data_IF_261525342176
#
_entry.id   IF_261525342176
#
_cell.length_a   1.000
_cell.length_b   1.000
_cell.length_c   1.000
_cell.angle_alpha   90.00
_cell.angle_beta   90.00
_cell.angle_gamma   90.00
#
_symmetry.space_group_name_H-M   'P 1'
#
loop_
_entity.id
_entity.type
_entity.pdbx_description
1 polymer ?
#
# COMPACT_ATOMS: atom_id res chain seq x y z
N UNK A 1 -14.49 13.13 4.21
CA UNK A 1 -13.27 13.07 3.79
C UNK A 1 -13.32 13.58 2.45
N UNK A 2 -13.93 13.44 1.51
CA UNK A 2 -13.75 13.70 0.24
C UNK A 2 -13.96 15.34 -0.01
N UNK A 3 -15.10 15.80 0.23
CA UNK A 3 -15.75 16.89 0.34
C UNK A 3 -13.78 17.88 0.77
N UNK A 4 -13.47 17.29 1.97
CA UNK A 4 -12.17 18.22 2.83
C UNK A 4 -11.16 18.36 1.73
N UNK A 5 -10.57 17.21 0.94
CA UNK A 5 -9.87 16.92 0.09
C UNK A 5 -10.17 17.54 -1.14
N UNK A 6 -11.15 17.97 -1.89
CA UNK A 6 -11.18 18.16 -2.82
C UNK A 6 -11.30 19.89 -2.50
N UNK A 7 -11.52 20.42 -1.63
CA UNK A 7 -11.46 21.98 -0.94
C UNK A 7 -10.12 22.25 -0.72
N UNK A 8 -9.28 21.04 0.15
CA UNK A 8 -7.49 21.86 0.04
C UNK A 8 -7.32 21.38 -1.41
N UNK A 9 -7.40 20.61 -1.96
CA UNK A 9 -6.63 20.26 -3.73
C UNK A 9 -6.77 21.98 -4.27
N UNK A 10 -8.01 22.01 -4.24
CA UNK A 10 -8.77 23.81 -5.22
C UNK A 10 -8.07 24.57 -4.45
N UNK A 11 -7.79 24.35 -3.37
CA UNK A 11 -7.02 25.35 -2.57
C UNK A 11 -5.59 25.61 -2.82
N UNK A 12 -4.60 24.41 -2.44
CA UNK A 12 -3.21 24.46 -3.54
C UNK A 12 -3.42 24.34 -4.59
N UNK A 13 -4.13 24.10 -5.60
CA UNK A 13 -3.99 24.53 -7.24
C UNK A 13 -4.54 25.62 -7.21
N UNK A 14 -5.22 26.35 -6.81
CA UNK A 14 -5.36 28.23 -6.73
C UNK A 14 -3.68 28.87 -6.66
N UNK A 15 -3.26 28.46 -5.51
CA UNK A 15 -1.52 28.89 -5.17
C UNK A 15 -0.99 28.77 -6.34
N UNK A 16 -0.77 26.88 -6.57
CA UNK A 16 0.42 26.82 -7.36
C UNK A 16 0.04 26.52 -8.93
N UNK A 17 -0.95 26.57 -9.43
CA UNK A 17 -1.33 26.34 -10.56
C UNK A 17 -0.90 27.58 -11.72
N UNK A 18 -0.74 28.77 -10.80
CA UNK A 18 -0.42 30.09 -11.96
C UNK A 18 0.89 30.29 -11.29
N UNK A 19 2.33 30.16 -12.08
CA UNK A 19 3.53 30.53 -11.26
C UNK A 19 3.41 32.09 -10.91
N UNK A 20 2.50 33.47 -11.42
CA UNK A 20 2.79 34.31 -11.20
C UNK A 20 2.24 34.04 -9.70
N UNK A 21 1.59 33.89 -9.08
CA UNK A 21 0.79 33.55 -7.92
C UNK A 21 1.16 32.93 -7.23
N UNK A 22 1.79 31.54 -7.56
CA UNK A 22 2.90 30.73 -6.73
C UNK A 22 3.95 32.08 -6.41
N UNK A 23 4.40 32.55 -7.13
CA UNK A 23 5.71 33.11 -6.85
C UNK A 23 5.27 34.27 -5.43
N UNK A 24 3.85 35.33 -6.01
CA UNK A 24 3.60 36.37 -4.98
C UNK A 24 3.52 35.91 -3.88
N UNK A 25 2.97 34.28 -3.63
CA UNK A 25 2.36 33.95 -2.52
C UNK A 25 3.90 33.70 -1.53
N UNK A 26 4.98 33.29 -2.54
CA UNK A 26 6.33 32.66 -1.61
C UNK A 26 6.74 34.12 -1.31
N UNK A 27 6.55 35.25 -1.63
CA UNK A 27 7.60 36.29 -1.78
C UNK A 27 6.93 37.12 -0.39
N UNK A 28 5.66 36.82 -0.14
CA UNK A 28 4.71 37.37 0.83
C UNK A 28 4.83 36.19 2.08
N UNK A 29 5.12 34.83 2.02
CA UNK A 29 5.36 33.86 3.38
C UNK A 29 6.91 34.25 3.80
N UNK A 30 7.57 34.68 2.90
CA UNK A 30 9.31 35.09 3.24
C UNK A 30 9.06 36.63 3.80
N UNK A 31 7.79 37.56 3.42
CA UNK A 31 7.80 38.90 4.34
C UNK A 31 7.00 39.18 5.44
N UNK A 32 6.27 38.04 5.67
CA UNK A 32 5.70 38.20 6.98
C UNK A 32 6.80 36.94 7.91
N UNK A 33 7.92 37.08 7.58
CA UNK A 33 8.87 35.37 7.84
C UNK A 33 7.79 34.24 8.87
N UNK A 34 7.27 33.79 7.66
CA UNK A 34 6.27 32.51 8.19
C UNK A 34 7.65 31.55 8.11
N UNK A 35 7.24 30.22 9.18
CA UNK A 35 7.72 28.94 9.48
C UNK A 35 8.21 28.55 8.15
N UNK A 36 6.72 28.21 7.24
CA UNK A 36 7.19 27.77 5.86
C UNK A 36 7.17 28.67 4.76
N UNK A 37 7.97 28.15 3.81
CA UNK A 37 8.01 29.11 2.54
C UNK A 37 7.03 28.80 1.60
N UNK A 38 6.02 27.57 1.57
CA UNK A 38 5.39 27.22 0.44
C UNK A 38 4.33 26.10 0.57
N UNK A 39 3.57 26.07 0.34
CA UNK A 39 2.53 25.04 0.36
C UNK A 39 2.96 23.83 -0.48
N UNK A 40 2.62 22.71 -0.02
CA UNK A 40 3.14 21.14 -0.72
C UNK A 40 1.51 20.81 -1.56
N UNK A 41 2.48 20.53 -2.55
CA UNK A 41 2.05 20.07 -4.16
C UNK A 41 0.83 18.61 -3.71
N UNK A 42 -0.29 18.76 -4.46
CA UNK A 42 -0.69 17.38 -4.08
C UNK A 42 -0.99 16.80 -5.55
N UNK A 43 -0.33 15.33 -5.36
CA UNK A 43 -0.97 14.78 -6.82
C UNK A 43 -1.91 13.46 -6.55
N UNK A 44 -2.60 13.03 -7.09
CA UNK A 44 -3.51 12.08 -7.22
C UNK A 44 -3.37 10.67 -6.78
N UNK A 45 -1.71 10.63 -7.27
CA UNK A 45 -1.21 9.64 -7.36
C UNK A 45 -0.14 8.44 -6.30
N UNK A 46 -0.56 9.77 -5.20
CA UNK A 46 0.34 8.98 -4.34
C UNK A 46 -0.32 9.54 -2.81
N UNK A 47 -1.79 8.89 -2.30
CA UNK A 47 -2.47 9.24 -1.57
C UNK A 47 -1.64 10.05 -0.04
N UNK A 48 -0.35 9.33 -0.06
CA UNK A 48 0.52 9.60 0.88
C UNK A 48 0.95 10.76 0.69
N UNK A 49 0.45 11.33 -0.23
CA UNK A 49 1.10 13.27 -0.15
C UNK A 49 -0.36 13.97 0.73
N UNK A 50 -1.18 13.03 0.80
CA UNK A 50 -2.25 14.17 1.63
C UNK A 50 -2.40 14.62 2.71
N UNK A 51 -1.57 13.85 3.63
CA UNK A 51 -1.34 13.88 5.29
C UNK A 51 -0.86 15.02 5.25
N UNK A 52 0.56 15.25 4.60
CA UNK A 52 1.74 16.07 4.23
C UNK A 52 0.87 17.55 3.72
N UNK A 53 -0.02 17.23 3.25
CA UNK A 53 -0.50 18.54 2.87
C UNK A 53 -1.59 19.16 3.28
N UNK A 54 -2.36 18.78 4.21
CA UNK A 54 -2.81 18.72 4.88
C UNK A 54 -2.13 19.56 6.37
N UNK A 55 -1.11 18.89 6.65
CA UNK A 55 -0.35 19.91 7.58
C UNK A 55 -0.12 20.73 6.90
N UNK A 56 0.67 20.73 5.85
CA UNK A 56 1.11 22.26 5.40
C UNK A 56 -0.20 23.18 5.42
N UNK A 57 -0.78 22.78 5.44
CA UNK A 57 -2.06 23.74 4.64
C UNK A 57 -2.55 24.12 6.49
N UNK A 58 -2.70 23.52 6.91
CA UNK A 58 -2.56 24.05 8.86
C UNK A 58 -2.02 24.33 9.06
N UNK A 59 -0.52 24.47 8.85
CA UNK A 59 0.72 25.16 9.44
C UNK A 59 0.23 26.66 8.85
N UNK A 60 0.12 26.82 7.44
CA UNK A 60 -0.41 27.92 6.96
C UNK A 60 -1.27 28.90 6.80
N UNK A 61 -2.19 28.16 7.45
CA UNK A 61 -3.64 28.47 7.40
C UNK A 61 -3.98 29.73 7.89
N UNK A 62 -3.49 30.91 8.49
CA UNK A 62 -3.55 32.01 9.17
C UNK A 62 -3.13 33.02 7.57
N UNK A 63 -1.44 32.36 7.34
CA UNK A 63 -0.92 33.39 5.99
C UNK A 63 -2.03 33.12 5.05
N UNK A 64 -2.06 32.23 4.95
CA UNK A 64 -3.43 31.65 3.09
C UNK A 64 -4.15 32.56 3.24
N UNK A 65 -5.36 32.88 4.40
CA UNK A 65 -6.12 33.56 4.70
C UNK A 65 -5.66 35.00 4.42
N UNK A 66 -5.00 35.49 5.23
CA UNK A 66 -4.39 36.61 4.84
C UNK A 66 -4.02 37.43 3.25
N UNK A 67 -2.78 36.38 2.97
CA UNK A 67 -2.22 36.72 1.74
C UNK A 67 -4.05 36.74 0.33
N UNK A 68 -4.85 35.94 0.64
CA UNK A 68 -6.16 35.91 -0.11
C UNK A 68 -6.80 37.46 0.20
N UNK A 69 -6.89 37.57 1.32
CA UNK A 69 -7.72 39.09 1.83
C UNK A 69 -6.90 40.16 0.78
N UNK A 70 -5.45 40.40 0.96
CA UNK A 70 -4.49 41.11 0.31
C UNK A 70 -5.36 41.00 -1.40
N UNK A 71 -5.73 40.00 -1.86
CA UNK A 71 -5.70 39.84 -3.03
C UNK A 71 -7.50 39.51 -3.57
N UNK A 72 -7.90 40.28 -2.39
CA UNK A 72 -9.67 40.69 -2.80
C UNK A 72 -10.04 39.32 -3.09
N UNK A 73 -9.54 38.07 -2.55
CA UNK A 73 -9.73 36.81 -3.35
C UNK A 73 -10.50 35.64 -2.40
N UNK A 74 -11.07 36.20 -1.38
CA UNK A 74 -11.58 35.58 0.38
C UNK A 74 -12.01 34.44 -0.06
N UNK A 75 -13.21 34.16 -1.25
CA UNK A 75 -14.05 33.04 -1.44
C UNK A 75 -13.13 31.40 -1.86
N UNK A 76 -11.62 31.78 -2.26
CA UNK A 76 -11.07 30.81 -2.64
C UNK A 76 -10.53 30.37 -0.93
N UNK A 77 -10.56 30.60 0.10
CA UNK A 77 -9.99 30.59 1.26
C UNK A 77 -11.23 30.67 2.46
N UNK A 78 -12.46 30.52 2.21
CA UNK A 78 -13.35 31.04 3.12
C UNK A 78 -13.53 29.33 4.30
N UNK A 79 -13.31 28.46 3.49
CA UNK A 79 -12.99 27.14 4.39
C UNK A 79 -12.42 27.44 5.52
N UNK A 80 -10.86 28.02 5.23
CA UNK A 80 -10.39 28.36 6.22
C UNK A 80 -10.29 29.20 7.46
N UNK A 81 -11.50 30.02 7.35
CA UNK A 81 -12.34 30.58 8.60
C UNK A 81 -13.96 29.94 8.61
N UNK A 82 -14.10 29.20 8.24
CA UNK A 82 -15.33 27.70 8.85
C UNK A 82 -14.62 26.50 9.75
N UNK A 83 -14.83 26.87 11.16
CA UNK A 83 -14.93 26.37 12.41
C UNK A 83 -15.30 24.47 12.48
N UNK A 84 -16.39 24.88 11.11
CA UNK A 84 -16.88 22.96 11.17
C UNK A 84 -16.05 22.81 10.60
N UNK A 85 -15.78 23.36 9.01
CA UNK A 85 -14.65 22.79 8.14
C UNK A 85 -13.18 22.35 8.91
N UNK A 86 -12.82 23.32 9.57
CA UNK A 86 -11.03 23.42 10.37
C UNK A 86 -11.71 21.81 11.03
N UNK A 87 -12.36 21.50 12.20
CA UNK A 87 -13.21 20.16 12.45
C UNK A 87 -12.80 19.01 11.45
N UNK A 88 -13.05 19.11 10.20
CA UNK A 88 -12.71 17.99 10.23
C UNK A 88 -11.92 17.76 9.06
N UNK A 89 -11.24 19.31 8.91
CA UNK A 89 -9.72 19.22 8.41
C UNK A 89 -8.17 18.26 9.86
N UNK A 90 -8.93 18.95 10.71
CA UNK A 90 -8.34 18.40 12.35
C UNK A 90 -8.21 16.59 12.07
N UNK A 91 -9.76 16.14 12.06
CA UNK A 91 -9.79 14.92 12.19
C UNK A 91 -9.14 13.87 11.22
N UNK A 92 -9.40 14.54 9.61
CA UNK A 92 -9.03 13.70 8.69
C UNK A 92 -7.49 14.22 8.70
N UNK A 93 -6.73 15.09 8.86
CA UNK A 93 -5.27 15.36 8.92
C UNK A 93 -4.41 14.29 9.95
N UNK A 94 -5.61 13.75 10.85
CA UNK A 94 -4.97 12.81 12.19
C UNK A 94 -4.81 11.47 11.54
N UNK A 95 -5.92 10.94 11.08
CA UNK A 95 -6.69 10.12 10.22
C UNK A 95 -5.54 9.45 8.89
N UNK A 96 -4.96 10.63 7.97
CA UNK A 96 -3.95 10.70 6.85
C UNK A 96 -2.51 10.08 7.25
N UNK A 97 -2.49 10.77 8.21
CA UNK A 97 -1.19 10.31 9.01
C UNK A 97 -0.97 9.22 9.82
N UNK A 98 -1.51 8.95 10.37
CA UNK A 98 -2.01 7.22 11.02
C UNK A 98 -1.79 6.51 9.66
N UNK A 99 -2.38 6.56 8.79
CA UNK A 99 -2.57 5.68 7.41
C UNK A 99 -1.29 5.56 6.52
N UNK A 100 -0.74 6.92 6.32
CA UNK A 100 0.38 7.04 5.52
C UNK A 100 1.60 6.42 6.32
N UNK A 101 1.33 6.01 7.72
CA UNK A 101 2.44 5.26 8.58
C UNK A 101 2.31 4.08 8.40
N UNK A 102 0.94 3.20 8.13
CA UNK A 102 1.19 2.15 7.84
C UNK A 102 1.65 1.57 6.85
N UNK A 103 1.15 2.26 5.58
CA UNK A 103 1.75 2.18 4.40
C UNK A 103 3.80 2.31 4.09
N UNK A 104 4.00 3.40 5.04
CA UNK A 104 5.27 3.15 4.86
C UNK A 104 5.95 2.30 5.85
N UNK A 105 5.40 1.65 6.72
CA UNK A 105 5.82 0.58 7.24
C UNK A 105 5.50 -0.75 6.59
N UNK A 106 4.50 -0.81 5.51
CA UNK A 106 4.36 -2.29 4.94
C UNK A 106 4.99 -2.18 3.62
N UNK A 107 5.30 -1.08 3.18
CA UNK A 107 6.54 -0.54 2.07
C UNK A 107 7.53 -0.73 2.30
N UNK A 108 8.48 -1.18 2.90
CA UNK A 108 9.63 -1.69 3.81
C UNK A 108 10.37 -2.97 2.78
N UNK A 109 10.90 -2.54 1.89
CA UNK A 109 11.96 -3.29 0.88
C UNK A 109 12.36 -5.16 2.15
N UNK A 110 11.87 -5.58 2.82
CA UNK A 110 12.30 -6.17 3.94
C UNK A 110 10.85 -6.79 4.76
N UNK A 111 9.69 -6.20 4.58
CA UNK A 111 8.52 -6.71 5.72
C UNK A 111 8.23 -8.14 5.12
N UNK A 112 8.74 -8.32 6.58
CA UNK A 112 7.42 -10.18 6.19
C UNK A 112 6.16 -9.94 6.68
N UNK A 113 5.53 -11.40 6.63
CA UNK A 113 3.90 -11.18 6.18
C UNK A 113 3.85 -10.78 8.21
N UNK A 114 4.51 -11.29 8.92
CA UNK A 114 4.27 -10.82 10.10
C UNK A 114 4.03 -9.90 10.49
N UNK A 115 5.18 -8.94 9.99
CA UNK A 115 5.43 -7.17 10.32
C UNK A 115 4.62 -6.68 9.55
N UNK A 116 3.79 -6.94 8.43
CA UNK A 116 2.40 -6.11 7.75
C UNK A 116 1.45 -6.77 8.96
N UNK A 117 1.60 -8.00 9.20
CA UNK A 117 0.55 -8.25 10.05
C UNK A 117 0.39 -7.45 11.78
N UNK A 118 1.61 -7.20 12.03
CA UNK A 118 1.98 -6.35 13.55
C UNK A 118 1.36 -4.96 12.83
N UNK A 119 1.52 -4.08 11.71
CA UNK A 119 1.08 -2.89 11.26
C UNK A 119 -0.27 -3.24 11.48
N UNK A 120 -0.96 -4.09 10.59
CA UNK A 120 -2.20 -4.00 10.94
C UNK A 120 -2.92 -4.09 11.72
N UNK A 121 -2.65 -4.53 12.75
CA UNK A 121 -3.03 -5.37 14.23
C UNK A 121 -2.97 -3.99 14.97
N UNK A 122 -1.36 -3.21 14.58
CA UNK A 122 -1.51 -1.71 15.49
C UNK A 122 -2.43 -0.82 15.21
N UNK A 123 -2.47 -0.72 13.88
CA UNK A 123 -3.50 0.14 12.87
C UNK A 123 -4.98 0.04 13.64
N UNK A 124 -5.17 -1.20 13.80
CA UNK A 124 -6.64 -2.03 14.54
C UNK A 124 -7.00 -0.51 15.43
N UNK A 125 -5.99 -1.38 16.81
CA UNK A 125 -5.91 -1.02 17.83
C UNK A 125 -6.14 1.22 17.80
N UNK A 126 -5.39 1.17 16.88
CA UNK A 126 -4.85 2.62 17.33
C UNK A 126 -6.47 3.27 16.76
N UNK A 127 -7.05 2.67 16.18
CA UNK A 127 -8.58 3.03 15.26
C UNK A 127 -9.59 2.60 16.65
N UNK A 128 -9.13 1.86 17.21
CA UNK A 128 -10.13 1.82 18.65
C UNK A 128 -10.29 2.90 19.47
N UNK A 129 -8.71 2.93 19.98
CA UNK A 129 -8.46 3.95 20.81
C UNK A 129 -8.92 5.31 20.53
N UNK A 130 -8.74 5.85 19.36
CA UNK A 130 -9.21 7.00 18.93
C UNK A 130 -10.68 7.14 19.04
N UNK A 131 -11.60 6.26 18.43
CA UNK A 131 -13.23 6.19 18.58
C UNK A 131 -13.89 6.15 20.19
N UNK A 132 -12.76 5.39 21.33
CA UNK A 132 -12.77 5.40 22.61
C UNK A 132 -12.71 6.53 23.10
N UNK A 133 -11.75 7.20 22.49
CA UNK A 133 -11.09 9.24 22.54
C UNK A 133 -12.20 9.94 21.90
N UNK A 134 -12.99 9.77 21.29
CA UNK A 134 -14.10 10.59 20.80
C UNK A 134 -15.06 11.02 21.71
N UNK A 135 -15.60 9.97 21.68
CA UNK A 135 -16.71 9.26 23.17
C UNK A 135 -16.69 10.11 24.26
N UNK A 136 -15.50 10.38 24.70
CA UNK A 136 -14.95 10.47 25.82
C UNK A 136 -14.73 12.16 25.95
N UNK A 137 -14.36 12.83 24.65
CA UNK A 137 -13.71 14.09 24.36
C UNK A 137 -12.69 14.31 24.67
N UNK A 138 -11.95 13.01 24.67
CA UNK A 138 -10.11 13.12 24.92
C UNK A 138 -9.47 13.53 23.67
N UNK A 139 -8.93 15.06 23.91
CA UNK A 139 -8.47 15.15 22.14
C UNK A 139 -6.86 15.16 22.53
N UNK A 140 -6.16 14.12 23.63
CA UNK A 140 -4.77 14.03 23.28
C UNK A 140 -4.48 13.67 22.46
N UNK A 141 -4.60 12.91 21.36
CA UNK A 141 -4.48 12.37 20.28
C UNK A 141 -4.71 13.03 19.09
N UNK A 142 -6.14 14.09 19.50
CA UNK A 142 -6.41 15.35 18.06
C UNK A 142 -6.13 16.96 18.65
N UNK A 143 -4.75 17.01 19.35
CA UNK A 143 -4.07 17.91 20.13
C UNK A 143 -4.55 19.48 19.17
N UNK A 144 -4.87 19.73 17.39
CA UNK A 144 -5.38 20.67 16.56
C UNK A 144 -6.62 20.73 16.89
N UNK A 145 -7.33 20.03 17.25
CA UNK A 145 -8.68 20.66 17.76
C UNK A 145 -8.78 21.37 19.09
N UNK A 146 -7.54 21.35 19.62
CA UNK A 146 -8.27 22.39 21.28
C UNK A 146 -7.66 23.81 20.83
N UNK A 147 -7.20 23.95 19.39
CA UNK A 147 -6.95 24.92 19.29
C UNK A 147 -8.33 25.80 18.15
N UNK A 148 -8.89 24.94 18.27
CA UNK A 148 -10.39 25.42 17.68
C UNK A 148 -11.76 25.81 18.63
N UNK A 149 -11.93 27.03 18.71
CA UNK A 149 -12.98 27.71 19.84
C UNK A 149 -14.13 27.06 20.26
N UNK A 150 -14.63 25.93 19.77
CA UNK A 150 -15.87 25.22 19.58
C UNK A 150 -15.75 23.61 19.73
N UNK A 151 -15.87 22.79 20.61
CA UNK A 151 -16.01 20.98 20.06
C UNK A 151 -17.24 20.83 19.44
N UNK A 152 -17.87 20.07 18.46
CA UNK A 152 -18.69 19.79 18.31
C UNK A 152 -19.12 18.58 18.67
N UNK A 153 -19.73 17.77 19.40
CA UNK A 153 -19.88 16.87 20.48
C UNK A 153 -21.12 15.88 19.82
N UNK A 154 -21.52 16.09 18.59
CA UNK A 154 -22.43 15.71 17.97
C UNK A 154 -21.73 15.18 16.54
N UNK A 155 -20.85 16.02 15.77
CA UNK A 155 -19.79 15.61 15.01
C UNK A 155 -18.52 14.38 15.74
N UNK A 156 -18.28 14.32 16.65
CA UNK A 156 -17.17 13.46 17.30
C UNK A 156 -17.96 12.54 17.68
N UNK A 157 -19.24 12.32 17.71
CA UNK A 157 -20.19 10.67 17.76
C UNK A 157 -19.81 9.99 16.51
N UNK A 158 -20.47 11.40 15.36
CA UNK A 158 -20.48 11.09 13.85
C UNK A 158 -19.08 10.36 13.43
N UNK A 159 -18.01 10.97 13.93
CA UNK A 159 -16.63 10.19 13.57
C UNK A 159 -16.16 8.94 14.33
N UNK A 160 -17.09 8.99 15.16
CA UNK A 160 -16.38 7.58 16.38
C UNK A 160 -17.35 6.85 15.73
N UNK A 161 -18.67 6.70 15.03
CA UNK A 161 -19.21 5.84 14.27
C UNK A 161 -18.47 5.32 13.23
N UNK A 162 -18.30 6.52 12.53
CA UNK A 162 -17.20 6.35 11.14
C UNK A 162 -15.85 5.66 11.32
N UNK A 163 -15.22 6.02 12.45
CA UNK A 163 -14.31 4.70 13.25
C UNK A 163 -14.45 3.12 13.26
N UNK A 164 -15.30 3.35 14.34
CA UNK A 164 -15.91 1.68 14.33
C UNK A 164 -16.74 1.01 13.14
N UNK A 165 -16.81 1.50 12.47
CA UNK A 165 -17.28 0.82 10.63
C UNK A 165 -16.02 0.70 10.15
N UNK A 166 -14.90 1.70 10.26
CA UNK A 166 -13.56 1.33 9.60
C UNK A 166 -12.82 0.78 10.01
N UNK A 167 -12.75 0.54 11.45
CA UNK A 167 -12.55 -1.48 11.85
C UNK A 167 -13.00 -2.12 12.09
N UNK A 168 -14.30 -2.23 11.85
CA UNK A 168 -14.72 -3.16 11.11
C UNK A 168 -14.45 -3.90 9.70
N UNK A 169 -14.57 -3.06 8.71
CA UNK A 169 -14.02 -3.34 7.77
C UNK A 169 -12.68 -3.70 7.32
N UNK A 170 -11.74 -3.61 8.37
CA UNK A 170 -10.34 -3.89 8.44
C UNK A 170 -10.46 -5.23 8.80
N UNK A 171 -11.37 -5.38 10.25
CA UNK A 171 -11.39 -6.81 10.83
C UNK A 171 -12.38 -7.79 9.39
N UNK A 172 -12.90 -7.23 8.85
CA UNK A 172 -13.58 -8.24 8.02
C UNK A 172 -12.43 -8.64 6.35
N UNK A 173 -11.67 -7.76 5.77
CA UNK A 173 -11.04 -7.19 4.57
C UNK A 173 -9.58 -8.67 5.34
N UNK A 174 -8.85 -8.40 6.62
CA UNK A 174 -8.09 -9.37 6.98
C UNK A 174 -8.44 -10.06 7.58
N UNK A 175 -9.56 -11.11 7.64
CA UNK A 175 -9.32 -12.28 8.24
C UNK A 175 -8.68 -13.21 8.01
N UNK A 176 -8.13 -13.39 7.13
CA UNK A 176 -7.72 -14.83 6.68
C UNK A 176 -6.50 -14.53 7.17
N UNK A 177 -5.86 -13.30 7.93
CA UNK A 177 -4.49 -12.98 8.82
C UNK A 177 -4.99 -13.57 9.84
N UNK A 178 -6.05 -13.42 10.47
CA UNK A 178 -6.25 -13.50 11.99
C UNK A 178 -6.82 -15.52 11.69
N UNK A 179 -6.57 -16.11 10.52
CA UNK A 179 -7.27 -17.55 10.48
C UNK A 179 -5.39 -18.08 10.55
N UNK A 180 -4.76 -17.77 10.10
CA UNK A 180 -3.40 -18.17 10.20
C UNK A 180 -2.56 -17.82 11.33
N UNK A 181 -2.88 -16.99 11.80
CA UNK A 181 -2.54 -16.58 13.48
C UNK A 181 -1.12 -17.64 14.33
N UNK A 182 -2.03 -19.33 14.21
CA UNK A 182 -1.07 -19.58 14.57
C UNK A 182 -0.01 -20.28 14.34
N UNK A 183 0.04 -20.32 13.09
CA UNK A 183 1.18 -20.35 11.97
C UNK A 183 2.30 -19.03 11.95
N UNK A 184 1.54 -18.03 11.91
CA UNK A 184 2.37 -16.72 11.69
C UNK A 184 3.07 -16.71 13.65
N UNK A 185 2.68 -17.35 14.37
CA UNK A 185 3.32 -17.37 15.89
C UNK A 185 4.34 -18.79 15.93
N UNK A 186 3.81 -19.40 15.20
CA UNK A 186 5.18 -20.84 14.93
C UNK A 186 6.19 -20.24 14.22
N UNK A 187 5.93 -19.31 13.28
CA UNK A 187 7.26 -18.72 12.06
C UNK A 187 7.48 -17.87 12.75
N UNK A 188 7.34 -16.76 14.06
CA UNK A 188 7.79 -15.74 14.46
C UNK A 188 8.55 -16.24 15.76
N UNK A 189 7.32 -17.02 16.67
CA UNK A 189 8.09 -17.08 17.83
C UNK A 189 8.55 -19.01 17.99
N UNK A 190 8.93 -18.92 17.11
CA UNK A 190 8.87 -21.05 17.52
C UNK A 190 9.47 -21.24 18.49
N UNK A 191 10.77 -20.78 19.11
CA UNK A 191 11.02 -21.10 20.69
C UNK A 191 10.32 -20.61 21.87
N UNK A 192 9.16 -19.84 21.70
CA UNK A 192 8.17 -19.38 22.62
C UNK A 192 6.77 -20.48 22.47
N UNK A 193 6.51 -20.22 21.26
CA UNK A 193 4.93 -21.09 21.13
C UNK A 193 4.96 -22.86 22.15
N UNK A 194 3.96 -22.79 22.36
CA UNK A 194 3.33 -24.02 23.21
C UNK A 194 3.34 -25.49 22.60
N UNK A 195 3.98 -25.85 22.40
CA UNK A 195 4.23 -27.03 21.80
C UNK A 195 2.95 -27.94 21.63
N UNK A 196 2.17 -27.78 22.80
CA UNK A 196 0.57 -28.83 23.36
C UNK A 196 -0.28 -27.86 22.31
N UNK A 197 -0.10 -26.50 22.09
CA UNK A 197 -1.32 -25.95 21.29
C UNK A 197 -1.31 -25.92 19.50
N UNK A 198 0.45 -26.66 19.06
CA UNK A 198 0.19 -26.58 17.65
C UNK A 198 -0.15 -28.18 17.10
N UNK A 199 -0.59 -27.95 15.65
CA UNK A 199 -0.87 -29.27 15.08
C UNK A 199 0.22 -30.56 15.66
N UNK A 200 -0.52 -31.47 15.26
CA UNK A 200 -0.03 -32.65 15.67
C UNK A 200 1.33 -33.16 15.13
N UNK A 201 0.91 -32.95 13.46
CA UNK A 201 2.64 -33.29 13.16
C UNK A 201 3.49 -32.26 13.16
N UNK A 202 3.84 -30.77 13.55
CA UNK A 202 4.54 -30.49 13.83
C UNK A 202 5.34 -30.38 15.40
N UNK A 203 4.38 -31.06 16.15
CA UNK A 203 5.04 -31.13 17.87
C UNK A 203 6.38 -31.42 18.48
N UNK A 204 6.70 -32.87 17.50
CA UNK A 204 7.69 -33.49 17.73
C UNK A 204 8.93 -32.41 16.85
N UNK A 205 9.08 -32.02 16.06
CA UNK A 205 9.81 -31.28 15.25
C UNK A 205 9.81 -30.00 15.74
N UNK A 206 8.77 -29.48 16.62
CA UNK A 206 9.05 -27.91 17.58
C UNK A 206 9.71 -28.58 18.86
N UNK A 207 9.47 -29.37 19.45
CA UNK A 207 10.07 -29.56 20.26
C UNK A 207 11.75 -29.98 19.98
N UNK A 208 11.93 -30.77 19.11
CA UNK A 208 13.93 -30.59 18.51
C UNK A 208 13.99 -29.79 18.70
N UNK A 209 13.31 -28.69 18.01
CA UNK A 209 13.77 -27.04 17.40
C UNK A 209 14.06 -26.38 18.47
N UNK A 210 13.30 -26.38 19.48
CA UNK A 210 13.56 -26.02 20.71
C UNK A 210 14.54 -26.13 21.99
N UNK A 211 14.88 -27.41 21.36
CA UNK A 211 15.62 -27.71 22.75
C UNK A 211 17.24 -27.72 22.05
N UNK A 212 17.65 -27.05 20.88
CA UNK A 212 18.50 -27.10 20.42
C UNK A 212 18.88 -25.25 20.86
N UNK A 213 19.61 -25.37 21.85
CA UNK A 213 20.51 -23.89 22.52
C UNK A 213 21.07 -23.22 20.89
N UNK A 214 21.84 -23.71 20.27
CA UNK A 214 22.25 -23.43 19.14
C UNK A 214 21.51 -22.55 18.39
N UNK A 215 20.48 -23.07 17.71
CA UNK A 215 19.21 -22.59 17.10
C UNK A 215 18.93 -21.61 17.26
N UNK A 216 18.35 -21.90 19.16
CA UNK A 216 17.98 -20.79 19.72
C UNK A 216 18.70 -19.28 19.45
N UNK A 217 20.27 -19.55 19.84
CA UNK A 217 20.87 -18.50 19.43
C UNK A 217 20.53 -17.54 17.92
N UNK A 218 21.01 -18.42 17.18
CA UNK A 218 20.83 -18.11 16.27
C UNK A 218 19.35 -17.21 15.46
N UNK A 219 18.52 -18.01 15.70
CA UNK A 219 17.29 -16.86 15.79
C UNK A 219 16.91 -15.67 16.42
N UNK A 220 17.60 -15.46 17.46
CA UNK A 220 17.95 -14.08 18.09
C UNK A 220 19.01 -13.59 17.53
N UNK A 221 20.39 -13.47 17.03
CA UNK A 221 20.96 -13.12 16.55
C UNK A 221 21.04 -12.86 14.81
N UNK A 222 20.29 -13.04 14.53
CA UNK A 222 20.10 -13.70 12.86
C UNK A 222 18.78 -12.39 12.54
N UNK A 223 17.95 -12.40 10.75
CA UNK A 223 16.88 -11.92 10.57
C UNK A 223 16.23 -13.06 10.36
N UNK A 224 14.91 -12.95 11.08
CA UNK A 224 14.40 -14.37 10.63
C UNK A 224 14.25 -15.24 9.10
N UNK A 225 14.19 -14.60 8.04
CA UNK A 225 14.40 -14.81 6.68
C UNK A 225 15.93 -15.63 6.89
N UNK A 226 16.83 -15.08 7.41
CA UNK A 226 18.09 -15.59 6.89
C UNK A 226 18.25 -16.83 7.73
N UNK A 227 17.53 -17.34 8.88
CA UNK A 227 17.71 -18.30 10.20
C UNK A 227 16.88 -19.28 9.27
N UNK A 228 15.45 -19.06 8.79
CA UNK A 228 14.66 -20.42 8.26
C UNK A 228 15.66 -21.05 6.85
N UNK A 229 16.64 -19.72 6.10
CA UNK A 229 17.23 -19.95 4.74
C UNK A 229 18.23 -21.37 5.72
N UNK A 230 19.00 -21.14 6.60
CA UNK A 230 19.71 -21.60 7.38
C UNK A 230 19.61 -23.08 7.72
N UNK A 231 18.03 -23.54 8.12
CA UNK A 231 17.79 -24.21 8.52
C UNK A 231 17.93 -25.71 7.37
N UNK A 232 17.70 -24.76 6.39
CA UNK A 232 17.59 -25.76 4.80
C UNK A 232 18.63 -26.48 4.71
N UNK A 233 19.90 -25.96 5.09
CA UNK A 233 21.41 -26.74 4.84
C UNK A 233 21.79 -27.34 5.98
N UNK A 234 20.99 -27.38 6.93
CA UNK A 234 21.36 -28.66 7.65
C UNK A 234 20.65 -29.53 7.40
N UNK A 235 21.35 -30.96 7.61
CA UNK A 235 20.57 -32.03 6.80
C UNK A 235 19.54 -32.76 8.06
N UNK A 236 18.93 -31.39 8.26
CA UNK A 236 17.30 -31.82 9.28
C UNK A 236 16.58 -32.04 8.58
N UNK A 237 15.98 -32.90 8.59
CA UNK A 237 14.46 -33.89 7.90
C UNK A 237 13.58 -33.07 8.74
N UNK A 238 13.07 -31.72 9.61
CA UNK A 238 12.10 -31.17 9.66
C UNK A 238 11.73 -30.87 9.03
N UNK A 239 10.34 -31.05 9.05
CA UNK A 239 8.92 -30.60 7.87
C UNK A 239 8.85 -29.10 8.75
N UNK A 240 8.90 -28.38 9.44
CA UNK A 240 8.66 -27.15 9.89
C UNK A 240 9.14 -25.92 8.88
N UNK A 241 10.43 -26.20 7.85
CA UNK A 241 10.40 -25.83 6.66
C UNK A 241 9.41 -25.64 5.31
N UNK A 242 8.68 -26.96 5.47
CA UNK A 242 8.17 -27.07 4.42
C UNK A 242 6.48 -26.33 4.36
N UNK A 243 6.06 -26.33 5.50
CA UNK A 243 4.59 -25.46 6.12
C UNK A 243 5.09 -24.37 6.27
N UNK A 244 6.57 -24.05 6.97
CA UNK A 244 6.79 -22.39 7.06
C UNK A 244 6.72 -21.55 5.38
N UNK A 245 7.36 -22.64 4.53
CA UNK A 245 7.97 -22.27 3.18
C UNK A 245 6.72 -21.52 2.44
N UNK A 246 5.68 -22.38 3.07
CA UNK A 246 4.09 -21.91 2.21
C UNK A 246 3.80 -19.74 3.07
N UNK A 247 3.69 -20.09 4.38
CA UNK A 247 3.90 -18.75 4.81
C UNK A 247 4.64 -17.60 4.28
N UNK A 248 6.01 -18.52 3.71
CA UNK A 248 6.36 -17.38 2.75
C UNK A 248 6.96 -17.09 1.43
N UNK A 249 5.82 -18.35 0.90
CA UNK A 249 5.86 -17.88 -0.40
C UNK A 249 4.37 -17.47 -0.82
N UNK A 250 4.41 -16.07 -1.20
CA UNK A 250 3.94 -16.02 -2.86
C UNK A 250 4.35 -16.89 -3.77
N UNK A 251 5.13 -17.78 -3.77
CA UNK A 251 5.65 -18.62 -4.88
C UNK A 251 4.29 -19.76 -4.89
N UNK A 252 3.36 -19.84 -5.50
CA UNK A 252 2.85 -21.05 -6.46
C UNK A 252 3.08 -22.10 -6.32
N UNK A 253 1.89 -23.24 -5.34
CA UNK A 253 1.28 -24.25 -5.92
C UNK A 253 1.19 -24.89 -4.96
N UNK A 254 -0.20 -25.91 -4.12
CA UNK A 254 -0.07 -27.46 -4.32
C UNK A 254 -1.91 -27.19 -4.01
N UNK A 255 -2.57 -27.78 -4.90
CA UNK A 255 -3.35 -28.72 -5.11
C UNK A 255 -4.12 -28.66 -4.69
N UNK A 256 -5.99 -28.40 -4.83
CA UNK A 256 -6.70 -29.25 -5.03
C UNK A 256 -8.12 -28.70 -5.64
N UNK A 257 -8.76 -28.74 -7.01
CA UNK A 257 -10.07 -28.97 -7.44
C UNK A 257 -11.10 -28.00 -6.49
N UNK A 258 -11.35 -27.18 -7.82
CA UNK A 258 -13.28 -26.64 -7.62
C UNK A 258 -13.74 -25.76 -9.08
N UNK A 259 -14.78 -26.73 -9.92
CA UNK A 259 -15.89 -26.13 -10.68
C UNK A 259 -15.65 -25.29 -12.18
N UNK A 260 -15.83 -25.78 -13.05
CA UNK A 260 -16.80 -25.73 -14.02
C UNK A 260 -16.76 -24.31 -15.00
N UNK A 261 -17.21 -24.66 -15.98
CA UNK A 261 -16.39 -23.85 -17.71
C UNK A 261 -18.04 -23.41 -18.12
N UNK A 262 -18.22 -22.31 -18.21
CA UNK A 262 -19.26 -21.58 -19.28
C UNK A 262 -18.42 -21.23 -21.09
N UNK A 263 -19.55 -20.68 -22.26
CA UNK A 263 -18.67 -20.83 -23.09
C UNK A 263 -19.39 -19.65 -23.58
N UNK A 264 -19.35 -18.67 -23.89
CA UNK A 264 -19.53 -17.14 -24.49
C UNK A 264 -19.78 -17.04 -25.80
N UNK A 265 -20.00 -16.21 -26.69
CA UNK A 265 -20.19 -16.10 -28.24
C UNK A 265 -19.48 -15.25 -28.55
N UNK A 266 -19.36 -14.87 -30.18
CA UNK A 266 -17.95 -14.19 -30.68
C UNK A 266 -18.98 -13.05 -30.85
N UNK A 267 -18.27 -11.64 -30.44
CA UNK A 267 -18.56 -10.11 -30.61
C UNK A 267 -18.75 -9.66 -32.37
N UNK A 268 -20.20 -9.28 -33.02
CA UNK A 268 -19.89 -8.78 -34.04
C UNK A 268 -19.30 -7.37 -34.65
N UNK A 269 -19.61 -6.53 -34.01
CA UNK A 269 -19.42 -5.25 -34.68
C UNK A 269 -17.90 -4.32 -33.64
N UNK A 270 -16.98 -3.61 -34.61
CA UNK A 270 -16.18 -2.75 -34.08
C UNK A 270 -16.26 -1.24 -34.43
N UNK A 271 -16.90 -0.36 -33.79
CA UNK A 271 -17.08 1.11 -34.09
C UNK A 271 -16.27 2.38 -33.32
N UNK A 272 -15.05 2.78 -33.78
CA UNK A 272 -14.49 3.69 -32.58
C UNK A 272 -15.54 5.05 -31.85
N UNK A 273 -15.49 5.02 -30.51
CA UNK A 273 -16.01 6.64 -30.01
C UNK A 273 -17.34 5.88 -29.34
N UNK A 274 -17.65 4.51 -29.50
CA UNK A 274 -18.95 4.08 -28.36
C UNK A 274 -18.14 3.17 -27.74
N UNK A 275 -18.47 3.32 -26.27
CA UNK A 275 -18.14 2.50 -25.13
C UNK A 275 -18.75 1.36 -25.30
N UNK A 276 -17.58 0.43 -25.79
CA UNK A 276 -17.94 -1.10 -26.04
C UNK A 276 -18.29 -1.91 -24.10
N UNK A 277 -19.08 -1.63 -24.01
CA UNK A 277 -20.03 -1.73 -22.15
C UNK A 277 -21.89 -2.20 -22.93
N UNK A 278 -21.34 -3.96 -22.96
CA UNK A 278 -22.50 -4.58 -22.80
C UNK A 278 -22.84 -5.05 -21.96
N UNK A 279 -22.09 -4.75 -21.35
CA UNK A 279 -22.16 -4.86 -19.60
C UNK A 279 -21.54 -4.36 -18.70
N UNK A 280 -22.29 -3.76 -17.41
CA UNK A 280 -22.33 -2.67 -16.56
C UNK A 280 -20.54 -3.11 -16.07
N UNK A 281 -19.16 -2.22 -15.77
CA UNK A 281 -18.47 -2.78 -15.13
C UNK A 281 -19.27 -3.43 -13.17
N UNK A 282 -18.82 -4.55 -13.32
CA UNK A 282 -18.88 -4.84 -11.78
C UNK A 282 -18.34 -4.05 -10.69
N UNK A 283 -17.71 -3.15 -10.76
CA UNK A 283 -17.62 -2.25 -9.86
C UNK A 283 -17.13 -1.15 -10.95
N UNK A 284 -17.74 0.27 -10.34
CA UNK A 284 -17.88 1.16 -10.41
C UNK A 284 -16.17 1.70 -10.54
N UNK A 285 -15.84 2.98 -11.75
CA UNK A 285 -14.08 2.64 -12.17
C UNK A 285 -13.46 3.89 -10.48
N UNK A 286 -14.96 4.50 -9.88
CA UNK A 286 -14.47 5.25 -8.88
C UNK A 286 -14.09 4.94 -7.22
N UNK A 287 -14.75 3.20 -7.60
CA UNK A 287 -14.33 2.14 -6.52
C UNK A 287 -13.16 1.31 -6.87
N UNK A 288 -12.34 1.78 -7.50
CA UNK A 288 -11.15 0.85 -7.98
C UNK A 288 -9.61 1.40 -7.32
N UNK A 289 -9.57 1.40 -6.11
CA UNK A 289 -8.76 1.96 -5.23
C UNK A 289 -7.21 1.61 -5.97
N UNK A 290 -7.25 1.03 -7.21
CA UNK A 290 -5.25 0.58 -7.97
C UNK A 290 -5.77 0.17 -9.21
N UNK A 291 -5.14 0.79 -10.18
CA UNK A 291 -5.62 0.14 -11.58
C UNK A 291 -4.79 -0.88 -12.00
N UNK A 292 -5.18 -1.80 -12.16
CA UNK A 292 -4.09 -3.45 -12.78
C UNK A 292 -2.96 -2.70 -13.42
N UNK A 293 -3.18 -1.93 -14.23
CA UNK A 293 -1.60 -1.38 -15.02
C UNK A 293 -0.63 -1.14 -13.64
N UNK A 294 -0.74 -0.15 -12.90
CA UNK A 294 0.66 0.12 -11.93
C UNK A 294 0.76 -1.15 -11.32
N UNK A 295 0.09 -1.87 -11.15
CA UNK A 295 0.52 -3.41 -10.25
C UNK A 295 1.03 -4.25 -11.40
N UNK A 296 1.16 -4.42 -12.63
CA UNK A 296 1.88 -4.99 -13.43
C UNK A 296 3.09 -4.44 -13.78
N UNK A 297 3.14 -3.18 -13.89
CA UNK A 297 4.25 -1.77 -13.85
C UNK A 297 5.29 -2.08 -13.07
N UNK A 298 4.87 -2.37 -11.12
CA UNK A 298 5.37 -2.87 -10.27
C UNK A 298 5.91 -4.35 -9.92
N UNK A 299 5.63 -5.11 -10.31
CA UNK A 299 6.18 -6.60 -10.72
C UNK A 299 6.87 -6.90 -11.70
N UNK A 300 6.85 -6.31 -12.69
CA UNK A 300 8.02 -5.91 -13.68
C UNK A 300 9.13 -5.41 -13.64
N UNK A 301 9.10 -4.56 -12.58
CA UNK A 301 10.14 -3.90 -12.16
C UNK A 301 11.11 -4.48 -11.31
N UNK A 302 10.26 -5.07 -10.00
CA UNK A 302 10.59 -6.16 -9.24
C UNK A 302 11.69 -7.34 -10.05
N UNK A 303 10.91 -7.86 -11.03
CA UNK A 303 11.82 -8.97 -11.62
C UNK A 303 13.08 -8.38 -12.56
N UNK A 304 12.84 -7.16 -13.15
CA UNK A 304 14.20 -6.99 -13.47
C UNK A 304 15.07 -6.71 -12.73
N UNK A 305 14.72 -6.07 -11.63
CA UNK A 305 15.86 -5.77 -10.01
C UNK A 305 16.67 -6.94 -10.20
N UNK A 306 15.56 -8.39 -9.72
CA UNK A 306 16.34 -9.36 -9.11
C UNK A 306 16.84 -10.55 -10.09
N UNK A 307 16.71 -9.76 -11.29
CA UNK A 307 17.50 -10.83 -12.71
C UNK A 307 19.21 -10.74 -12.01
N UNK A 308 20.01 -11.45 -12.91
CA UNK A 308 21.50 -11.29 -13.19
C UNK A 308 21.83 -10.14 -13.89
N UNK A 309 22.30 -9.32 -13.48
CA UNK A 309 22.93 -7.96 -14.25
C UNK A 309 24.13 -8.29 -15.17
N UNK A 310 25.25 -9.27 -14.79
CA UNK A 310 26.21 -10.09 -15.79
C UNK A 310 25.29 -11.03 -16.64
N UNK A 311 23.78 -11.70 -16.58
CA UNK A 311 23.25 -12.55 -16.98
C UNK A 311 22.77 -11.81 -18.43
N UNK A 312 22.65 -13.51 -19.09
CA UNK A 312 22.06 -12.98 -20.91
C UNK A 312 20.59 -12.27 -21.36
N UNK A 313 19.85 -12.63 -20.16
CA UNK A 313 18.62 -11.85 -20.10
C UNK A 313 18.60 -10.70 -20.01
N UNK A 314 19.33 -10.03 -18.87
CA UNK A 314 19.54 -8.84 -18.32
C UNK A 314 20.12 -8.09 -19.81
N UNK A 315 21.39 -8.72 -20.22
CA UNK A 315 22.31 -8.30 -21.42
C UNK A 315 21.01 -7.60 -22.63
N UNK A 316 20.20 -8.94 -23.11
CA UNK A 316 19.46 -8.52 -23.94
C UNK A 316 18.16 -7.86 -23.65
N UNK A 317 17.85 -7.26 -22.43
CA UNK A 317 16.83 -6.38 -22.21
C UNK A 317 17.95 -4.90 -22.39
N UNK A 318 18.39 -4.86 -22.05
CA UNK A 318 19.26 -3.90 -22.37
C UNK A 318 20.09 -3.27 -24.01
N UNK A 319 19.92 -4.33 -24.69
CA UNK A 319 20.09 -4.19 -26.08
C UNK A 319 18.81 -3.95 -27.06
N UNK A 320 17.83 -4.49 -26.13
CA UNK A 320 16.45 -4.60 -27.00
C UNK A 320 15.65 -2.90 -26.44
N UNK A 321 16.20 -2.56 -25.63
CA UNK A 321 15.73 -1.19 -24.88
C UNK A 321 16.97 -0.16 -24.72
N UNK A 322 17.64 -0.11 -25.67
CA UNK A 322 18.90 1.14 -25.83
C UNK A 322 18.66 2.44 -24.72
N UNK A 323 17.52 2.86 -25.14
CA UNK A 323 17.06 4.20 -25.39
C UNK A 323 17.04 4.65 -23.54
N UNK A 324 17.05 3.30 -22.65
CA UNK A 324 16.47 3.25 -21.23
C UNK A 324 17.80 2.32 -20.33
N UNK A 325 18.71 2.19 -20.86
CA UNK A 325 20.35 1.96 -20.57
C UNK A 325 20.35 2.08 -18.57
N UNK A 326 20.25 3.47 -18.29
CA UNK A 326 20.74 3.37 -16.94
C UNK A 326 18.99 3.27 -16.15
N UNK A 327 17.94 3.11 -16.85
CA UNK A 327 16.51 3.30 -15.95
C UNK A 327 15.99 1.72 -16.23
N UNK A 328 17.35 1.04 -16.99
CA UNK A 328 16.92 -0.69 -16.91
C UNK A 328 17.49 -0.95 -16.02
N UNK A 329 18.46 -0.24 -15.42
CA UNK A 329 18.94 -1.31 -13.73
C UNK A 329 18.28 -0.78 -13.18
N UNK A 330 17.33 -0.27 -12.68
CA UNK A 330 15.97 0.47 -12.12
C UNK A 330 14.85 -0.11 -12.39
N UNK A 331 14.66 -0.85 -13.30
CA UNK A 331 13.47 -1.48 -14.16
C UNK A 331 12.16 -0.84 -14.48
N UNK A 332 12.46 0.14 -14.80
CA UNK A 332 10.97 1.47 -15.48
C UNK A 332 10.82 1.00 -16.49
N UNK A 333 9.96 0.37 -16.89
CA UNK A 333 9.01 0.06 -18.29
C UNK A 333 7.87 1.09 -18.10
N UNK A 334 7.67 1.63 -19.41
CA UNK A 334 5.82 1.70 -19.23
C UNK A 334 5.01 0.98 -20.50
N UNK A 335 4.23 1.07 -20.13
CA UNK A 335 3.07 0.13 -20.92
C UNK A 335 3.16 -0.34 -21.75
N UNK A 336 3.70 0.37 -23.33
CA UNK A 336 3.68 -0.28 -24.27
C UNK A 336 4.69 -1.22 -24.48
N UNK A 337 6.31 -0.86 -23.92
CA UNK A 337 7.22 -1.70 -23.80
C UNK A 337 6.71 -3.02 -22.99
N UNK A 338 6.08 -3.09 -21.75
CA UNK A 338 5.81 -3.91 -20.86
C UNK A 338 5.03 -4.97 -22.27
N UNK A 339 3.95 -5.14 -22.91
CA UNK A 339 3.12 -5.69 -23.64
C UNK A 339 4.20 -5.97 -25.01
N UNK A 340 5.01 -5.39 -25.36
CA UNK A 340 5.58 -5.65 -25.60
C UNK A 340 6.71 -7.11 -25.48
N UNK A 341 7.37 -6.74 -24.66
CA UNK A 341 8.06 -8.13 -23.27
C UNK A 341 7.03 -9.18 -22.91
N UNK A 342 6.29 -9.14 -22.53
CA UNK A 342 4.99 -10.00 -22.27
C UNK A 342 5.07 -10.80 -23.41
N UNK A 343 5.09 -10.74 -24.82
CA UNK A 343 4.58 -11.93 -26.00
C UNK A 343 5.96 -11.34 -26.69
N UNK A 344 7.46 -11.47 -25.83
CA UNK A 344 8.53 -11.76 -26.96
C UNK A 344 9.11 -13.26 -26.42
N UNK A 345 9.23 -13.97 -27.35
CA UNK A 345 10.07 -15.55 -26.89
C UNK A 345 11.72 -15.70 -27.07
N UNK A 346 11.74 -14.57 -27.12
CA UNK A 346 13.23 -14.63 -27.42
C UNK A 346 14.06 -14.31 -26.10
N UNK A 347 12.76 -13.39 -25.10
CA UNK A 347 13.36 -13.24 -23.38
C UNK A 347 13.78 -14.50 -22.91
N UNK A 348 12.24 -15.40 -22.88
CA UNK A 348 12.29 -16.69 -22.33
C UNK A 348 13.90 -17.72 -22.46
N UNK A 349 13.83 -17.68 -24.14
CA UNK A 349 15.46 -18.34 -24.02
C UNK A 349 16.63 -17.88 -23.78
N UNK A 350 16.48 -16.76 -23.36
CA UNK A 350 17.77 -15.89 -22.63
C UNK A 350 17.70 -15.98 -20.87
N UNK A 351 16.72 -16.49 -20.32
CA UNK A 351 16.25 -16.08 -18.73
C UNK A 351 17.66 -17.21 -18.42
N UNK A 352 17.81 -17.75 -17.12
CA UNK A 352 18.22 -18.75 -16.57
C UNK A 352 16.94 -19.46 -16.26
N UNK A 353 16.95 -20.77 -15.60
CA UNK A 353 16.53 -21.44 -15.06
C UNK A 353 15.26 -21.09 -14.04
N UNK A 354 15.64 -20.40 -13.05
CA UNK A 354 15.09 -19.39 -11.56
C UNK A 354 14.16 -18.02 -12.75
N UNK A 355 14.79 -17.26 -13.22
CA UNK A 355 14.28 -16.05 -14.29
C UNK A 355 13.22 -17.00 -14.77
N UNK A 356 13.31 -17.92 -15.52
CA UNK A 356 12.36 -18.45 -16.55
C UNK A 356 11.39 -18.79 -15.88
N UNK A 357 11.11 -19.57 -14.66
CA UNK A 357 10.14 -19.94 -13.83
C UNK A 357 9.43 -18.62 -13.00
N UNK A 358 10.09 -17.71 -12.61
CA UNK A 358 9.60 -16.56 -12.10
C UNK A 358 9.05 -15.41 -13.13
N UNK A 359 9.61 -15.87 -14.53
CA UNK A 359 8.97 -14.98 -15.79
C UNK A 359 7.53 -15.65 -16.20
N UNK A 360 7.52 -16.91 -16.27
CA UNK A 360 6.74 -17.94 -16.59
C UNK A 360 5.43 -17.25 -15.48
N UNK A 361 5.41 -17.41 -14.37
CA UNK A 361 4.36 -16.75 -13.03
C UNK A 361 4.06 -15.61 -13.42
N UNK A 362 5.10 -14.76 -13.60
CA UNK A 362 4.59 -13.17 -13.89
C UNK A 362 3.73 -13.42 -15.14
N UNK A 363 3.77 -14.14 -16.31
CA UNK A 363 3.16 -14.40 -17.45
C UNK A 363 1.64 -14.70 -16.83
N UNK A 364 1.46 -15.66 -16.28
CA UNK A 364 0.38 -16.49 -15.90
C UNK A 364 -0.59 -15.21 -14.99
N UNK A 365 0.62 -14.34 -14.00
CA UNK A 365 -0.34 -13.37 -12.91
C UNK A 365 -0.63 -12.31 -13.75
N UNK A 366 -0.11 -11.87 -14.99
CA UNK A 366 -0.41 -10.72 -15.50
C UNK A 366 -1.63 -11.27 -16.81
N UNK A 367 -2.08 -12.70 -16.71
CA UNK A 367 -2.87 -13.28 -17.74
C UNK A 367 -4.52 -13.33 -17.31
N UNK A 368 -3.63 -13.96 -15.63
CA UNK A 368 -5.23 -14.20 -14.99
C UNK A 368 -5.70 -13.31 -13.58
N UNK A 369 -4.52 -12.84 -12.98
CA UNK A 369 -5.13 -11.93 -12.01
C UNK A 369 -5.22 -10.50 -12.38
N UNK A 370 -4.60 -10.12 -13.40
CA UNK A 370 -4.77 -8.77 -13.76
C UNK A 370 -4.86 -8.81 -14.93
N UNK A 371 -5.61 -9.24 -15.59
CA UNK A 371 -5.98 -9.32 -16.82
C UNK A 371 -7.32 -8.87 -17.18
N UNK A 372 -8.15 -8.86 -17.98
CA UNK A 372 -9.54 -8.53 -18.00
C UNK A 372 -10.31 -9.76 -17.61
N UNK A 373 -10.07 -10.64 -17.15
CA UNK A 373 -10.79 -11.95 -17.14
C UNK A 373 -11.28 -12.21 -15.73
N UNK A 374 -12.68 -12.29 -15.59
CA UNK A 374 -12.75 -12.97 -14.06
C UNK A 374 -12.66 -14.40 -13.55
N UNK A 375 -12.11 -14.72 -12.72
CA UNK A 375 -12.45 -16.37 -12.18
C UNK A 375 -13.56 -16.42 -11.86
N UNK A 376 -14.39 -17.56 -12.59
CA UNK A 376 -15.67 -18.32 -12.39
C UNK A 376 -15.04 -19.47 -10.89
N UNK A 377 -16.54 -18.85 -10.26
CA UNK A 377 -16.30 -19.27 -8.78
C UNK A 377 -16.88 -20.47 -8.51
#
# INVERSE_FOLDING_TARGET
MKPVLDAVVKLVNTIRSRGLTHKKFRDFLQSVQSEYFDVLYYTKVRWLSAGCVFERVWQLKDDIVSFFHEKQCSAECEMLEDTEWLFDLCIFHRFSLSYEQLECQDAREKSIIDDIWAHLKAFKLKLNLFAGQLVKNDLSHFSRLNSIPSVNEEKLKNYEDGLKKLHFEFERRFQDFSAIQTELDIFTMSFNVNCEAVRSDLQLELIELQSSNHLKQSFLNMPKLEFYKSLSKLDCKQAIPSSFAFCVSGTVGTEKKYYIKKVWPKLQFLIPGVKNEENELLVVSEKILLPPLHIKLGLMKNFVKAMDCGGSGFQYLRLKFPKVSEKNKEGIFVGPQFRQLMKDPVLESKLTKKEAAAWTSFKELEKSFFGNHKAED
#
